data_IF_260123891505
#
_entry.id   IF_260123891505
#
_cell.length_a   1.000
_cell.length_b   1.000
_cell.length_c   1.000
_cell.angle_alpha   90.00
_cell.angle_beta   90.00
_cell.angle_gamma   90.00
#
_symmetry.space_group_name_H-M   'P 1'
#
loop_
_entity.id
_entity.type
_entity.pdbx_description
1 polymer ?
#
# COMPACT_ATOMS: atom_id res chain seq x y z
N UNK A 1 -1.90 6.49 28.17
CA UNK A 1 -0.10 6.25 27.46
C UNK A 1 0.16 7.22 26.91
N UNK A 2 1.50 8.18 27.19
CA UNK A 2 2.21 8.70 25.96
C UNK A 2 2.58 7.84 24.88
N UNK A 3 1.79 7.59 24.00
CA UNK A 3 2.69 6.77 23.12
C UNK A 3 4.47 7.21 22.70
N UNK A 4 4.94 6.69 22.81
CA UNK A 4 6.04 7.18 22.60
C UNK A 4 6.61 7.34 21.09
N UNK A 5 6.92 8.42 20.87
CA UNK A 5 7.31 8.91 19.29
C UNK A 5 8.62 8.63 19.12
N UNK A 6 9.26 7.86 18.12
CA UNK A 6 10.55 7.21 17.66
C UNK A 6 10.65 7.62 16.19
N UNK A 7 11.59 7.36 15.86
CA UNK A 7 11.87 7.76 14.33
C UNK A 7 11.19 6.54 13.76
N UNK A 8 11.43 4.90 14.21
CA UNK A 8 10.38 4.19 14.01
C UNK A 8 8.80 4.50 13.64
N UNK A 9 8.07 4.88 14.66
CA UNK A 9 6.74 5.14 14.67
C UNK A 9 6.54 6.03 14.20
N UNK A 10 7.22 7.38 14.19
CA UNK A 10 7.17 8.24 12.98
C UNK A 10 7.10 8.07 11.49
N UNK A 11 7.55 7.38 10.88
CA UNK A 11 7.91 6.62 9.91
C UNK A 11 6.77 5.69 9.27
N UNK A 12 6.56 4.67 10.86
CA UNK A 12 5.70 4.05 10.04
C UNK A 12 3.46 3.68 10.28
N UNK A 13 3.74 5.45 11.01
CA UNK A 13 2.99 6.04 10.98
C UNK A 13 2.47 6.90 9.85
N UNK A 14 3.33 6.71 9.55
CA UNK A 14 3.28 7.67 7.92
C UNK A 14 3.25 9.23 7.97
N UNK A 15 3.97 10.15 8.77
CA UNK A 15 4.23 10.83 9.18
C UNK A 15 3.02 11.35 10.32
N UNK A 16 2.46 10.62 10.75
CA UNK A 16 1.30 10.95 11.90
C UNK A 16 0.01 10.39 11.42
N UNK A 17 -0.05 10.25 10.30
CA UNK A 17 -1.53 10.19 9.59
C UNK A 17 -2.15 8.88 10.45
N UNK A 18 -0.84 7.59 10.99
CA UNK A 18 -1.78 6.53 11.50
C UNK A 18 -2.24 7.03 13.05
N UNK A 19 -2.01 8.04 13.14
CA UNK A 19 -3.17 8.01 14.63
C UNK A 19 -3.81 9.30 14.09
N UNK A 20 -4.63 9.15 13.25
CA UNK A 20 -6.14 9.47 13.36
C UNK A 20 -7.14 8.47 13.64
N UNK A 21 -7.67 9.11 14.47
CA UNK A 21 -8.83 7.89 15.51
C UNK A 21 -9.84 7.23 14.12
N UNK A 22 -9.87 7.51 13.09
CA UNK A 22 -11.11 7.02 12.37
C UNK A 22 -10.50 6.54 10.76
N UNK A 23 -10.07 5.09 10.73
CA UNK A 23 -10.11 4.66 9.62
C UNK A 23 -8.49 5.20 9.21
N UNK A 24 -7.44 5.07 9.83
CA UNK A 24 -6.07 5.21 9.59
C UNK A 24 -5.33 4.69 8.56
N UNK A 25 -5.35 3.51 8.17
CA UNK A 25 -5.50 2.82 7.11
C UNK A 25 -5.73 3.04 5.96
N UNK A 26 -7.12 3.73 5.86
CA UNK A 26 -7.60 4.18 4.51
C UNK A 26 -6.98 5.59 4.16
N UNK A 27 -6.80 6.76 5.54
CA UNK A 27 -5.61 7.70 4.87
C UNK A 27 -4.05 7.31 4.60
N UNK A 28 -4.21 6.23 5.26
CA UNK A 28 -2.17 5.57 4.29
C UNK A 28 -2.36 5.74 2.98
N UNK A 29 -3.27 4.51 2.63
CA UNK A 29 -3.99 4.25 0.85
C UNK A 29 -3.75 5.34 0.23
N UNK A 30 -4.76 6.49 0.92
CA UNK A 30 -5.40 8.03 0.17
C UNK A 30 -4.26 8.51 0.06
N UNK A 31 -2.91 8.83 1.05
CA UNK A 31 -1.44 9.60 1.04
C UNK A 31 -0.81 8.87 -0.49
N UNK A 32 -0.98 7.49 -0.49
CA UNK A 32 -0.57 6.81 -1.44
C UNK A 32 -0.94 7.32 -2.73
N UNK A 33 -2.59 7.49 -2.90
CA UNK A 33 -3.03 7.62 -4.58
C UNK A 33 -2.86 9.33 -4.38
N UNK A 34 -2.47 10.29 -3.17
CA UNK A 34 -2.02 11.38 -3.89
C UNK A 34 -0.54 11.62 -4.00
N UNK A 35 -0.22 10.78 -3.61
CA UNK A 35 1.40 10.98 -4.02
C UNK A 35 1.35 10.22 -5.43
N UNK A 36 0.47 9.03 -5.94
CA UNK A 36 0.73 8.80 -6.88
C UNK A 36 0.36 10.01 -8.21
N UNK A 37 -0.37 10.31 -8.12
CA UNK A 37 -1.02 11.21 -9.05
C UNK A 37 -0.30 13.04 -9.33
N UNK A 38 1.39 12.78 -8.51
CA UNK A 38 2.01 13.32 -8.16
C UNK A 38 3.22 13.43 -9.19
N UNK A 39 3.49 11.99 -9.18
CA UNK A 39 4.48 11.18 -9.99
C UNK A 39 4.56 11.09 -11.27
N UNK A 40 5.77 11.16 -11.93
CA UNK A 40 5.88 11.08 -13.57
C UNK A 40 5.22 10.14 -14.22
N UNK A 41 4.53 10.78 -15.15
CA UNK A 41 4.08 9.82 -15.97
C UNK A 41 5.43 8.41 -16.73
N UNK A 42 6.43 8.93 -17.07
CA UNK A 42 7.27 7.94 -17.75
C UNK A 42 7.39 6.67 -16.24
N UNK A 43 7.04 6.45 -15.09
CA UNK A 43 7.12 5.88 -14.59
C UNK A 43 6.31 4.69 -14.75
N UNK A 44 5.13 4.82 -15.14
CA UNK A 44 4.24 4.43 -15.76
C UNK A 44 3.92 3.80 -17.45
N UNK A 45 4.63 4.76 -17.98
CA UNK A 45 4.12 4.52 -19.76
C UNK A 45 5.37 3.52 -20.16
N UNK A 46 5.68 2.51 -19.45
CA UNK A 46 7.13 1.17 -20.13
C UNK A 46 8.44 2.34 -20.35
N UNK A 47 8.73 3.46 -20.30
CA UNK A 47 9.47 3.93 -20.63
C UNK A 47 11.09 3.07 -19.48
N UNK A 48 10.88 3.30 -18.68
CA UNK A 48 11.74 2.48 -17.18
C UNK A 48 11.11 1.40 -16.21
N UNK A 49 10.37 0.41 -17.24
CA UNK A 49 9.32 -0.55 -16.30
C UNK A 49 9.98 -1.32 -15.30
N UNK A 50 11.19 -1.26 -14.86
CA UNK A 50 12.13 -1.81 -14.09
C UNK A 50 12.12 -0.85 -12.13
N UNK A 51 11.84 0.42 -12.79
CA UNK A 51 12.22 1.92 -11.51
C UNK A 51 11.26 1.05 -10.34
N UNK A 52 9.84 1.42 -11.42
CA UNK A 52 9.26 1.54 -10.09
C UNK A 52 8.45 0.36 -9.08
N UNK A 53 8.51 -0.86 -9.78
CA UNK A 53 9.38 -1.96 -8.89
C UNK A 53 10.26 -2.25 -8.05
N UNK A 54 11.30 -2.01 -8.52
CA UNK A 54 12.50 -1.70 -7.55
C UNK A 54 12.58 -0.84 -6.57
N UNK A 55 11.79 0.54 -6.97
CA UNK A 55 11.17 1.33 -5.99
C UNK A 55 10.45 0.76 -4.65
N UNK A 56 9.76 0.26 -5.01
CA UNK A 56 8.49 -0.42 -4.20
C UNK A 56 9.06 -1.92 -3.53
N UNK A 57 9.92 -2.30 -4.17
CA UNK A 57 10.56 -3.75 -3.51
C UNK A 57 12.18 -3.17 -2.56
N UNK A 58 12.39 -2.25 -2.91
CA UNK A 58 13.70 -1.32 -1.89
C UNK A 58 12.41 -0.78 -0.33
N UNK A 59 11.51 -0.09 -0.94
CA UNK A 59 10.62 0.36 0.40
C UNK A 59 10.17 -0.69 1.06
N UNK A 60 9.55 -1.67 0.48
CA UNK A 60 9.47 -2.87 1.09
C UNK A 60 10.15 -3.41 2.60
N UNK A 61 11.60 -3.80 1.62
CA UNK A 61 12.44 -3.84 2.73
C UNK A 61 12.64 -3.16 4.19
N UNK A 62 12.46 -2.36 3.67
CA UNK A 62 12.69 -0.60 4.49
C UNK A 62 11.60 -0.98 5.35
N UNK A 63 10.51 -0.94 5.11
CA UNK A 63 9.00 -0.66 5.78
C UNK A 63 8.84 -2.32 6.79
N UNK A 64 9.18 -3.00 6.34
CA UNK A 64 9.89 -4.48 7.42
C UNK A 64 10.44 -4.36 8.47
N UNK A 65 11.75 -3.74 8.58
CA UNK A 65 12.59 -3.17 9.35
C UNK A 65 11.74 -1.96 10.28
N UNK A 66 11.09 -1.25 9.47
CA UNK A 66 10.57 0.26 10.26
C UNK A 66 9.38 -0.44 10.99
N UNK A 67 8.13 -1.36 10.42
CA UNK A 67 7.30 -1.88 11.53
C UNK A 67 7.41 -3.23 12.05
N UNK A 68 8.31 -3.52 11.81
CA UNK A 68 9.31 -4.49 13.28
C UNK A 68 9.51 -3.87 14.36
N UNK A 69 10.31 -2.36 14.22
CA UNK A 69 10.61 -1.78 15.19
C UNK A 69 8.99 -0.92 15.94
N UNK A 70 8.59 -0.41 14.81
CA UNK A 70 6.86 0.08 15.72
C UNK A 70 6.11 -0.51 16.42
N UNK A 71 6.18 -1.77 16.02
CA UNK A 71 5.61 -3.04 16.74
C UNK A 71 5.87 -3.24 18.03
N UNK A 72 7.24 -3.16 18.47
CA UNK A 72 7.92 -3.48 19.80
C UNK A 72 7.25 -2.21 20.38
N UNK A 73 6.94 -1.11 20.42
CA UNK A 73 6.44 0.11 20.86
C UNK A 73 5.05 0.01 21.06
N UNK A 74 4.26 -0.15 19.64
CA UNK A 74 3.13 0.29 19.63
C UNK A 74 1.81 -0.96 19.76
N UNK A 75 2.40 -2.33 19.77
CA UNK A 75 1.74 -3.43 20.10
C UNK A 75 2.25 -3.75 18.65
N UNK A 76 1.36 -5.30 18.29
CA UNK A 76 1.56 -6.20 17.08
C UNK A 76 0.08 -5.57 16.43
N UNK A 77 -0.08 -5.19 15.25
CA UNK A 77 -0.94 -4.97 14.19
C UNK A 77 -1.52 -3.55 14.87
N UNK A 78 -0.42 -2.68 15.07
CA UNK A 78 -1.06 -1.67 15.73
C UNK A 78 -1.55 -0.99 14.23
N UNK A 79 -3.07 -0.25 14.57
CA UNK A 79 -3.54 0.50 13.67
C UNK A 79 -3.26 1.66 13.55
N UNK A 80 -2.26 2.28 14.13
CA UNK A 80 -0.98 3.28 13.99
C UNK A 80 -0.25 3.10 12.56
N UNK A 81 0.29 2.03 12.31
CA UNK A 81 1.31 1.67 11.11
C UNK A 81 0.15 1.63 10.01
N UNK A 82 0.57 2.40 8.98
CA UNK A 82 0.03 2.64 7.84
C UNK A 82 0.67 2.69 6.58
N UNK A 83 2.19 2.79 7.01
CA UNK A 83 3.12 2.77 5.75
C UNK A 83 2.98 1.35 5.32
N UNK A 84 2.52 -0.13 5.19
CA UNK A 84 1.94 -0.99 4.54
C UNK A 84 0.92 -0.66 3.85
N UNK A 85 -0.04 0.48 4.36
CA UNK A 85 -1.11 0.28 3.23
C UNK A 85 -0.45 1.11 2.11
N UNK A 86 0.03 2.67 2.48
CA UNK A 86 0.62 2.91 1.77
C UNK A 86 1.57 2.20 0.38
N UNK A 87 2.17 1.30 0.60
CA UNK A 87 3.04 0.75 -0.03
C UNK A 87 2.16 -0.22 -0.94
N UNK A 88 1.13 -0.91 -0.39
CA UNK A 88 0.33 -2.23 -0.22
C UNK A 88 -0.47 -1.04 -1.82
N UNK A 89 -0.64 -0.05 -1.63
CA UNK A 89 -1.87 0.53 -2.52
C UNK A 89 -0.47 1.07 -4.11
N UNK A 90 0.40 1.04 -4.00
CA UNK A 90 1.50 1.07 -5.19
C UNK A 90 1.52 -0.04 -5.78
N UNK A 91 1.87 -1.35 -5.10
CA UNK A 91 1.50 -2.48 -5.62
C UNK A 91 0.21 -2.08 -6.61
N UNK A 92 -0.86 -2.36 -5.91
CA UNK A 92 -2.00 -2.07 -6.54
C UNK A 92 -2.21 -1.43 -8.37
N UNK A 93 -0.37 -0.20 -8.36
CA UNK A 93 -0.67 0.64 -9.42
C UNK A 93 0.50 -0.24 -10.38
N UNK A 94 1.11 -0.76 -10.24
CA UNK A 94 2.25 -1.37 -10.87
C UNK A 94 1.43 -1.78 -12.69
N UNK A 95 2.10 -1.89 -13.07
CA UNK A 95 2.14 -1.98 -15.02
C UNK A 95 0.80 -1.36 -15.33
N UNK A 96 0.04 -0.32 -14.76
CA UNK A 96 -0.74 -0.15 -15.48
C UNK A 96 -0.51 1.49 -16.11
N UNK A 97 -1.40 2.08 -16.91
CA UNK A 97 -1.76 3.53 -17.42
C UNK A 97 -1.73 4.69 -16.57
N UNK A 98 -1.39 5.58 -15.84
CA UNK A 98 -0.85 6.60 -14.83
C UNK A 98 -2.31 7.24 -15.58
N UNK A 99 -3.17 7.73 -14.77
CA UNK A 99 -4.71 8.24 -15.01
C UNK A 99 -5.02 8.29 -13.25
N UNK A 100 -5.66 8.96 -13.70
CA UNK A 100 -6.51 9.67 -12.25
C UNK A 100 -7.69 8.40 -11.90
N UNK A 101 -8.26 7.68 -13.18
CA UNK A 101 -9.67 6.78 -12.83
C UNK A 101 -9.05 5.73 -12.42
N UNK A 102 -7.67 5.19 -12.76
CA UNK A 102 -7.13 4.35 -12.63
C UNK A 102 -7.17 3.87 -11.29
N UNK A 103 -5.93 4.99 -10.98
CA UNK A 103 -5.72 5.27 -9.37
C UNK A 103 -6.34 5.52 -8.47
N UNK A 104 -7.73 5.87 -9.01
CA UNK A 104 -8.93 5.86 -7.95
C UNK A 104 -9.37 4.34 -7.85
N UNK A 105 -9.88 3.34 -8.55
CA UNK A 105 -10.11 2.39 -8.98
C UNK A 105 -9.04 1.21 -7.57
N UNK A 106 -7.78 1.82 -8.31
CA UNK A 106 -6.62 0.19 -7.52
C UNK A 106 -6.73 0.91 -6.04
N UNK A 107 -7.38 2.15 -5.70
CA UNK A 107 -7.15 2.30 -4.30
C UNK A 107 -8.92 1.81 -3.79
N UNK A 108 -9.85 1.58 -4.03
CA UNK A 108 -10.83 1.37 -3.66
C UNK A 108 -10.48 -0.58 -3.80
N UNK A 109 -9.84 -1.04 -5.34
CA UNK A 109 -9.85 -2.48 -5.09
C UNK A 109 -8.97 -2.82 -3.77
N UNK A 110 -7.80 -2.04 -3.92
CA UNK A 110 -6.83 -2.42 -2.55
C UNK A 110 -7.38 -1.99 -1.63
N UNK A 111 -8.23 -1.18 -0.94
CA UNK A 111 -9.02 -1.22 0.19
C UNK A 111 -9.84 -2.77 0.87
N UNK A 112 -10.63 -2.71 -0.43
CA UNK A 112 -11.64 -4.35 -0.53
C UNK A 112 -10.40 -5.34 -0.25
N UNK A 113 -9.80 -5.63 -0.74
CA UNK A 113 -8.99 -6.78 -0.49
C UNK A 113 -8.14 -6.88 0.83
N UNK A 114 -7.63 -5.79 1.23
CA UNK A 114 -7.06 -5.71 2.54
C UNK A 114 -8.14 -5.77 3.33
N UNK A 115 -8.97 -5.27 3.98
CA UNK A 115 -10.18 -5.07 4.47
C UNK A 115 -11.07 -6.42 4.67
N UNK A 116 -11.10 -7.45 3.59
CA UNK A 116 -12.16 -8.79 3.09
C UNK A 116 -10.79 -9.86 3.96
N UNK A 117 -9.79 -9.37 2.92
CA UNK A 117 -8.59 -10.78 3.32
C UNK A 117 -9.02 -11.70 3.18
N UNK A 118 -9.16 -12.26 1.50
CA UNK A 118 -9.08 -13.50 0.85
C UNK A 118 -7.88 -14.07 1.20
N UNK A 119 -8.06 -15.45 1.03
CA UNK A 119 -7.34 -16.39 1.20
C UNK A 119 -6.18 -16.13 0.30
N UNK A 120 -4.81 -16.42 0.42
CA UNK A 120 -4.22 -16.54 1.63
C UNK A 120 -3.71 -15.15 2.37
N UNK A 121 -4.36 -14.20 2.02
CA UNK A 121 -3.76 -12.87 2.74
C UNK A 121 -4.33 -12.96 4.45
N UNK A 122 -4.86 -13.26 4.95
CA UNK A 122 -5.33 -13.83 6.48
C UNK A 122 -4.42 -13.94 7.07
N UNK A 123 -4.11 -15.32 5.73
CA UNK A 123 -2.64 -16.45 6.34
C UNK A 123 -1.57 -15.41 7.33
N UNK A 124 -1.02 -14.46 5.68
CA UNK A 124 0.11 -13.83 6.07
C UNK A 124 0.11 -12.58 6.99
N UNK A 125 -1.18 -12.81 7.77
CA UNK A 125 -0.58 -11.66 8.93
C UNK A 125 -0.43 -12.88 10.51
N UNK A 126 -0.32 -13.78 10.05
CA UNK A 126 -0.04 -15.26 11.37
C UNK A 126 1.62 -14.76 11.31
N UNK A 127 2.24 -14.26 10.49
CA UNK A 127 3.92 -14.08 10.07
C UNK A 127 4.45 -13.06 10.77
N UNK A 128 5.04 -13.04 12.22
CA UNK A 128 5.04 -12.46 13.01
C UNK A 128 6.38 -10.97 12.75
N UNK A 129 6.25 -10.01 13.23
CA UNK A 129 6.71 -8.58 13.25
C UNK A 129 6.27 -8.59 11.96
N UNK A 130 7.40 -7.43 11.50
CA UNK A 130 7.18 -6.02 10.01
C UNK A 130 6.43 -7.20 9.09
N UNK A 131 7.17 -8.43 8.51
CA UNK A 131 6.95 -9.26 7.13
C UNK A 131 5.45 -9.44 7.67
N UNK A 132 4.71 -9.82 8.49
CA UNK A 132 3.23 -10.20 8.66
C UNK A 132 2.31 -8.72 7.93
N UNK A 133 2.44 -7.88 9.07
CA UNK A 133 2.05 -6.13 8.76
C UNK A 133 2.23 -5.70 7.11
N UNK A 134 3.80 -6.27 6.48
CA UNK A 134 3.78 -5.79 5.35
C UNK A 134 3.24 -6.87 4.33
N UNK A 135 3.84 -8.10 4.23
CA UNK A 135 3.24 -8.57 3.08
C UNK A 135 1.61 -8.86 2.54
N UNK A 136 0.93 -8.77 3.85
CA UNK A 136 -0.32 -8.74 3.69
C UNK A 136 -1.27 -7.95 3.02
N UNK A 137 -0.96 -6.64 3.11
CA UNK A 137 -1.34 -5.75 1.81
C UNK A 137 -0.50 -5.60 0.47
N UNK A 138 0.84 -5.96 0.91
CA UNK A 138 1.48 -6.80 -0.76
C UNK A 138 0.54 -7.31 -1.72
N UNK A 139 0.15 -8.81 -0.59
CA UNK A 139 -0.78 -9.35 -1.13
C UNK A 139 -1.99 -9.09 -2.00
N UNK A 140 -3.15 -7.97 -1.21
CA UNK A 140 -3.88 -7.35 -1.20
C UNK A 140 -3.91 -6.82 -2.63
N UNK A 141 -2.56 -5.48 -2.48
CA UNK A 141 -2.47 -4.84 -4.11
C UNK A 141 -2.26 -5.38 -4.93
N UNK A 142 -1.25 -6.90 -4.74
CA UNK A 142 -1.65 -8.10 -5.86
C UNK A 142 -2.70 -8.40 -6.53
N UNK A 143 -3.37 -8.70 -5.64
CA UNK A 143 -5.43 -8.90 -5.90
C UNK A 143 -5.67 -7.90 -6.96
N UNK A 144 -5.41 -6.63 -6.03
CA UNK A 144 -6.26 -5.74 -7.00
C UNK A 144 -5.63 -5.09 -8.39
N UNK A 145 -4.36 -5.07 -7.77
CA UNK A 145 -3.61 -4.97 -9.23
C UNK A 145 -4.37 -6.01 -10.53
N UNK A 146 -4.31 -7.31 -9.91
CA UNK A 146 -4.77 -8.22 -11.07
C UNK A 146 -6.15 -8.18 -11.85
N UNK A 147 -6.74 -7.68 -10.58
CA UNK A 147 -8.18 -7.27 -11.07
C UNK A 147 -8.01 -6.15 -11.80
N UNK A 148 -7.93 -5.37 -11.80
CA UNK A 148 -7.88 -4.10 -12.19
C UNK A 148 -7.27 -4.07 -13.32
N UNK A 149 -6.45 -5.05 -13.92
CA UNK A 149 -5.75 -5.29 -15.03
C UNK A 149 -7.05 -5.78 -15.92
N UNK A 150 -7.19 -6.87 -15.44
CA UNK A 150 -8.52 -7.91 -16.61
C UNK A 150 -9.60 -6.66 -16.83
N UNK A 151 -9.93 -6.11 -15.48
CA UNK A 151 -11.30 -5.05 -15.81
C UNK A 151 -10.99 -4.17 -16.74
N UNK A 152 -9.66 -3.31 -16.86
CA UNK A 152 -9.10 -2.35 -17.71
C UNK A 152 -8.64 -2.99 -19.46
N UNK A 153 -8.58 -4.66 -19.54
CA UNK A 153 -8.48 -4.90 -20.61
C UNK A 153 -9.99 -5.22 -21.50
N UNK A 154 -11.41 -5.39 -20.42
CA UNK A 154 -12.69 -5.89 -20.62
C UNK A 154 -13.33 -4.07 -21.15
N UNK A 155 -13.31 -3.70 -20.54
CA UNK A 155 -13.75 -2.22 -20.59
C UNK A 155 -12.74 -0.79 -21.09
N UNK A 156 -11.53 -0.70 -22.09
CA UNK A 156 -10.39 -0.16 -22.28
C UNK A 156 -11.25 1.66 -22.15
N UNK A 157 -12.40 1.16 -23.19
CA UNK A 157 -12.91 2.72 -23.27
C UNK A 157 -13.55 2.94 -21.36
N UNK A 158 -13.59 2.75 -20.54
CA UNK A 158 -14.48 3.15 -19.61
C UNK A 158 -12.90 3.58 -18.88
N UNK A 159 -11.78 3.29 -19.03
CA UNK A 159 -10.62 4.29 -18.62
C UNK A 159 -9.92 5.08 -19.56
N UNK A 160 -10.47 5.22 -20.62
CA UNK A 160 -9.62 6.56 -21.51
C UNK A 160 -8.60 5.70 -22.30
N UNK A 161 -8.40 4.08 -22.55
CA UNK A 161 -7.93 3.80 -22.86
C UNK A 161 -8.00 3.17 -24.74
#
# INVERSE_FOLDING_TARGET
MKQKLTFSTFCASLLMIGFIPLAPGTFGSLAGYGIYMLLPNWLYDGSCPLVLPMLILGFALAAVVLCTKAEDILGHDSKAIVLDEFLGYFVATLFLPHSWLIGLYAFILFRVFDIAKPFPIYRSQQITGGWGVVIDDLLAGIYANVLLQIVIRVFPRFFGI
#
